data_IF_969015131506
#
_entry.id   IF_969015131506
#
_cell.length_a   1.000
_cell.length_b   1.000
_cell.length_c   1.000
_cell.angle_alpha   90.00
_cell.angle_beta   90.00
_cell.angle_gamma   90.00
#
_symmetry.space_group_name_H-M   'P 1'
#
loop_
_entity.id
_entity.type
_entity.pdbx_description
1 polymer ?
#
# COMPACT_ATOMS: atom_id res chain seq x y z
N UNK A 1 -50.77 36.71 18.92
CA UNK A 1 -50.42 35.33 19.94
C UNK A 1 -50.08 34.23 19.22
N UNK A 2 -50.39 33.86 17.96
CA UNK A 2 -50.17 33.31 16.72
C UNK A 2 -48.16 32.95 16.33
N UNK A 3 -48.50 34.79 15.92
CA UNK A 3 -46.73 34.62 15.28
C UNK A 3 -46.00 34.92 16.78
N UNK A 4 -45.85 34.88 17.87
CA UNK A 4 -45.05 34.69 19.29
C UNK A 4 -44.92 32.47 18.92
N UNK A 5 -46.27 32.42 19.14
CA UNK A 5 -45.64 30.58 19.16
C UNK A 5 -45.06 30.37 17.86
N UNK A 6 -45.01 30.53 16.54
CA UNK A 6 -44.20 30.29 15.77
C UNK A 6 -42.60 30.38 15.81
N UNK A 7 -43.07 31.91 16.37
CA UNK A 7 -40.95 32.31 16.72
C UNK A 7 -40.70 31.08 18.03
N UNK A 8 -41.16 30.92 18.94
CA UNK A 8 -40.96 30.27 20.19
C UNK A 8 -40.57 28.40 19.31
N UNK A 9 -41.20 28.26 18.08
CA UNK A 9 -41.24 26.87 18.09
C UNK A 9 -39.86 26.93 17.02
N UNK A 10 -39.54 27.67 16.25
CA UNK A 10 -38.15 28.27 15.60
C UNK A 10 -37.48 28.00 16.08
N UNK A 11 -37.09 29.05 17.46
CA UNK A 11 -36.33 29.13 18.59
C UNK A 11 -36.25 27.77 18.73
N UNK A 12 -36.75 26.69 18.94
CA UNK A 12 -37.03 25.19 19.78
C UNK A 12 -36.20 24.03 18.85
N UNK A 13 -36.73 24.28 17.81
CA UNK A 13 -35.98 23.55 16.67
C UNK A 13 -34.48 24.16 15.97
N UNK A 14 -33.98 24.92 16.29
CA UNK A 14 -32.70 25.44 16.25
C UNK A 14 -32.10 25.18 17.74
N UNK A 15 -32.67 25.25 18.32
CA UNK A 15 -31.55 24.72 19.72
C UNK A 15 -31.83 22.92 19.54
N UNK A 16 -32.88 22.49 18.66
CA UNK A 16 -32.88 20.45 18.81
C UNK A 16 -31.55 20.25 17.36
N UNK A 17 -31.20 21.71 16.80
CA UNK A 17 -29.90 21.06 15.96
C UNK A 17 -28.31 21.23 15.83
N UNK A 18 -28.14 20.90 17.20
CA UNK A 18 -27.30 20.99 17.34
C UNK A 18 -26.95 19.50 18.48
N UNK A 19 -26.17 18.58 17.26
CA UNK A 19 -25.77 17.56 17.95
C UNK A 19 -24.82 17.26 17.25
N UNK A 20 -23.44 16.81 18.70
CA UNK A 20 -22.74 17.05 18.77
C UNK A 20 -21.81 16.13 17.98
N UNK A 21 -21.13 16.65 16.92
CA UNK A 21 -20.31 15.40 16.61
C UNK A 21 -19.51 14.35 17.45
N UNK A 22 -19.79 13.38 17.94
CA UNK A 22 -19.15 12.37 19.01
C UNK A 22 -18.59 10.92 18.05
N UNK A 23 -17.73 10.10 18.72
CA UNK A 23 -16.97 9.18 18.10
C UNK A 23 -18.07 8.47 19.03
N UNK A 24 -18.32 6.97 17.95
CA UNK A 24 -18.64 5.84 18.29
C UNK A 24 -17.62 4.89 18.90
N UNK A 25 -17.62 4.54 20.19
CA UNK A 25 -17.19 4.03 20.91
C UNK A 25 -17.53 2.58 21.80
N UNK A 26 -18.96 2.38 21.30
CA UNK A 26 -18.96 0.91 21.35
C UNK A 26 -18.06 -0.15 20.96
N UNK A 27 -18.03 -1.33 21.99
CA UNK A 27 -17.07 -2.33 21.33
C UNK A 27 -18.44 -2.88 20.15
N UNK A 28 -19.51 -2.95 20.11
CA UNK A 28 -20.09 -3.22 18.75
C UNK A 28 -19.93 -2.57 17.30
N UNK A 29 -19.48 -1.51 17.23
CA UNK A 29 -19.06 -0.80 16.77
C UNK A 29 -18.14 -1.73 15.25
N UNK A 30 -18.41 -1.48 14.13
CA UNK A 30 -17.25 -2.19 13.36
C UNK A 30 -17.14 -1.29 12.44
N UNK A 31 -16.02 -1.44 11.68
CA UNK A 31 -15.69 -1.07 10.44
C UNK A 31 -15.65 -2.11 9.06
N UNK A 32 -15.94 -1.82 7.94
CA UNK A 32 -15.87 -2.84 7.01
C UNK A 32 -14.46 -2.47 5.96
N UNK A 33 -13.86 -3.80 5.98
CA UNK A 33 -11.93 -3.68 5.09
C UNK A 33 -12.37 -4.37 4.08
N UNK A 34 -11.99 -3.43 2.75
CA UNK A 34 -12.34 -4.18 1.47
C UNK A 34 -11.67 -5.38 0.86
N UNK A 35 -10.49 -5.87 2.04
CA UNK A 35 -9.94 -7.25 1.66
C UNK A 35 -9.30 -7.16 2.89
N UNK A 36 -8.53 -8.83 3.08
CA UNK A 36 -7.80 -9.26 4.15
C UNK A 36 -6.58 -9.19 4.27
N UNK A 37 -6.29 -9.76 1.91
CA UNK A 37 -4.99 -9.85 1.81
C UNK A 37 -4.45 -8.63 0.88
N UNK A 38 -3.48 -8.78 0.44
CA UNK A 38 -2.81 -8.01 -0.48
C UNK A 38 -1.71 -8.42 -1.20
N UNK A 39 -1.75 -9.37 -2.56
CA UNK A 39 -0.64 -10.05 -3.29
C UNK A 39 0.10 -9.06 -4.25
N UNK A 40 1.20 -9.36 -4.14
CA UNK A 40 2.19 -8.61 -5.22
C UNK A 40 3.08 -9.75 -6.05
N UNK A 41 2.89 -10.10 -6.98
CA UNK A 41 3.46 -10.84 -8.05
C UNK A 41 5.08 -10.50 -7.89
N UNK A 42 5.77 -11.20 -8.73
CA UNK A 42 7.27 -10.66 -8.97
C UNK A 42 7.45 -9.53 -9.06
N UNK A 43 7.91 -8.93 -7.85
CA UNK A 43 8.80 -7.99 -7.86
C UNK A 43 10.31 -7.79 -7.70
N UNK A 44 10.74 -6.77 -8.80
CA UNK A 44 12.01 -6.85 -8.98
C UNK A 44 13.05 -6.35 -7.98
N UNK A 45 13.79 -6.78 -7.34
CA UNK A 45 14.71 -5.99 -6.03
C UNK A 45 15.45 -4.75 -6.83
N UNK A 46 15.02 -3.26 -6.17
CA UNK A 46 16.24 -2.30 -6.48
C UNK A 46 15.64 -1.52 -7.97
N UNK A 47 14.54 -2.37 -8.66
CA UNK A 47 14.02 -1.64 -10.10
C UNK A 47 12.77 -0.62 -10.00
N UNK A 48 11.96 -0.70 -8.78
CA UNK A 48 10.95 0.15 -8.80
C UNK A 48 10.43 -0.32 -7.45
N UNK A 49 9.13 0.67 -6.93
CA UNK A 49 8.13 -0.19 -6.43
C UNK A 49 6.49 0.28 -7.00
N UNK A 50 6.11 -0.66 -6.31
CA UNK A 50 4.75 -1.12 -6.64
C UNK A 50 3.79 -1.45 -5.72
N UNK A 51 2.71 -0.44 -5.62
CA UNK A 51 1.26 -0.60 -4.67
C UNK A 51 0.20 -1.32 -5.24
N UNK A 52 -0.31 -1.54 -3.86
CA UNK A 52 -1.49 -2.22 -3.65
C UNK A 52 -2.36 -1.30 -3.22
N UNK A 53 -3.71 -1.53 -3.11
CA UNK A 53 -4.48 -0.75 -2.06
C UNK A 53 -5.62 -1.39 -1.26
N UNK A 54 -6.06 -1.08 -0.41
CA UNK A 54 -7.56 -1.32 0.30
C UNK A 54 -8.14 0.11 0.76
N UNK A 55 -9.52 -0.04 1.44
CA UNK A 55 -10.53 1.17 2.15
C UNK A 55 -10.61 -0.10 3.00
N UNK A 56 -11.12 1.21 4.22
CA UNK A 56 -11.65 1.37 5.31
C UNK A 56 -12.75 2.02 5.04
N UNK A 57 -13.88 1.18 5.61
CA UNK A 57 -15.45 2.09 5.24
C UNK A 57 -16.05 2.11 6.37
N UNK A 58 -16.22 2.79 7.29
CA UNK A 58 -17.17 3.47 8.44
C UNK A 58 -18.76 3.07 8.02
N UNK A 59 -19.59 2.26 8.01
CA UNK A 59 -21.09 1.67 7.97
C UNK A 59 -21.68 2.99 9.31
N UNK A 60 -21.66 2.99 10.78
CA UNK A 60 -22.05 3.26 11.27
C UNK A 60 -22.80 4.87 11.11
N UNK A 61 -23.64 5.46 11.64
CA UNK A 61 -24.15 6.69 11.40
C UNK A 61 -23.44 7.72 12.28
N UNK A 62 -22.11 7.51 12.64
CA UNK A 62 -21.18 8.35 13.44
C UNK A 62 -19.75 8.15 12.99
N UNK A 63 -18.85 8.77 13.27
CA UNK A 63 -17.79 9.41 13.31
C UNK A 63 -16.89 8.23 13.93
N UNK A 64 -15.80 7.37 13.38
CA UNK A 64 -15.70 6.22 14.29
C UNK A 64 -13.76 6.46 14.33
N UNK A 65 -12.93 6.59 15.29
CA UNK A 65 -11.51 6.42 15.15
C UNK A 65 -10.71 5.11 14.82
N UNK A 66 -9.66 5.36 14.04
CA UNK A 66 -8.88 4.02 14.28
C UNK A 66 -7.98 4.53 15.01
N UNK A 67 -7.60 4.03 16.25
CA UNK A 67 -6.89 3.90 16.96
C UNK A 67 -4.87 4.05 16.41
N UNK A 68 -5.18 3.21 15.71
CA UNK A 68 -4.00 2.90 15.05
C UNK A 68 -3.92 1.80 13.68
N UNK A 69 -3.25 2.49 12.78
CA UNK A 69 -2.89 1.45 11.74
C UNK A 69 -1.19 1.10 11.37
N UNK A 70 -0.74 0.72 11.81
CA UNK A 70 0.54 0.31 11.58
C UNK A 70 1.01 -1.15 11.00
N UNK A 71 2.48 -0.79 10.52
CA UNK A 71 2.93 -2.23 9.63
C UNK A 71 3.53 -3.36 11.12
N UNK A 72 3.49 -4.02 11.27
CA UNK A 72 3.82 -4.90 12.34
C UNK A 72 5.61 -4.85 11.69
N UNK A 73 6.01 -4.93 10.77
CA UNK A 73 7.62 -5.08 10.62
C UNK A 73 8.12 -3.78 11.31
N UNK A 74 7.61 -3.01 11.23
CA UNK A 74 7.40 -1.43 11.72
C UNK A 74 8.46 -0.56 10.31
N UNK A 75 9.68 -0.11 11.09
CA UNK A 75 10.50 0.54 10.05
C UNK A 75 11.30 -0.21 9.34
N UNK A 76 11.65 -1.57 9.87
CA UNK A 76 12.10 -2.61 9.11
C UNK A 76 11.38 -3.24 8.27
N UNK A 77 10.42 -3.24 7.79
CA UNK A 77 9.64 -3.53 6.87
C UNK A 77 9.36 -3.34 5.46
N UNK A 78 9.68 -3.96 4.36
CA UNK A 78 10.04 -3.55 3.15
C UNK A 78 8.83 -3.06 2.45
N UNK A 79 7.68 -2.93 3.38
CA UNK A 79 6.44 -2.10 3.06
C UNK A 79 6.43 -1.03 3.36
N UNK A 80 5.55 0.32 2.79
CA UNK A 80 5.10 1.36 3.32
C UNK A 80 3.86 1.74 3.25
N UNK A 81 3.70 2.29 3.64
CA UNK A 81 1.70 2.88 3.43
C UNK A 81 1.83 3.89 3.36
N UNK A 82 0.67 4.39 2.11
CA UNK A 82 0.43 6.02 2.43
C UNK A 82 -1.54 6.22 2.91
N UNK A 83 -1.85 6.71 3.79
CA UNK A 83 -2.76 6.64 4.90
C UNK A 83 -4.01 8.14 4.51
N UNK A 84 -4.97 7.76 3.73
CA UNK A 84 -5.31 9.15 3.14
C UNK A 84 -4.20 10.49 2.73
N UNK A 85 -3.48 10.34 2.16
CA UNK A 85 -2.49 11.14 1.96
C UNK A 85 -1.01 11.34 3.08
N UNK A 86 -1.22 10.67 3.86
CA UNK A 86 0.16 10.77 4.65
C UNK A 86 1.09 9.51 4.37
N UNK A 87 2.05 9.81 4.37
CA UNK A 87 2.87 8.57 4.02
C UNK A 87 3.60 8.26 5.58
N UNK A 88 3.89 7.00 5.66
CA UNK A 88 4.57 6.12 7.05
C UNK A 88 4.32 4.89 6.94
N UNK A 89 4.99 4.56 8.20
CA UNK A 89 4.69 2.87 8.81
C UNK A 89 3.74 2.84 9.72
N UNK A 90 3.24 4.19 10.56
CA UNK A 90 2.72 3.76 11.30
C UNK A 90 1.89 5.46 11.60
N UNK A 91 0.05 4.97 11.83
CA UNK A 91 -0.81 6.12 11.97
C UNK A 91 -1.69 6.05 12.96
N UNK A 92 -2.23 7.05 13.86
CA UNK A 92 -2.72 6.93 15.13
C UNK A 92 -3.61 8.24 14.76
N UNK A 93 -4.66 8.12 15.28
CA UNK A 93 -6.01 8.72 15.24
C UNK A 93 -6.40 9.06 13.78
N UNK A 94 -6.89 8.06 13.19
CA UNK A 94 -7.71 8.16 11.88
C UNK A 94 -9.13 8.39 12.15
N UNK A 95 -9.12 9.56 12.00
CA UNK A 95 -11.18 9.66 11.99
C UNK A 95 -11.55 9.17 10.49
N UNK A 96 -13.00 8.07 10.44
CA UNK A 96 -13.64 8.25 9.14
C UNK A 96 -14.81 8.71 9.91
N UNK A 97 -15.36 9.17 8.81
CA UNK A 97 -17.04 10.18 8.92
C UNK A 97 -17.81 9.32 8.61
N UNK A 98 -19.28 9.77 9.57
CA UNK A 98 -20.39 8.40 9.07
C UNK A 98 -20.47 7.99 7.65
N UNK A 99 -20.51 6.82 6.88
CA UNK A 99 -21.08 6.37 6.01
C UNK A 99 -19.88 6.59 4.83
N UNK A 100 -18.59 7.11 5.16
CA UNK A 100 -17.41 7.73 4.64
C UNK A 100 -16.12 6.42 4.66
N UNK A 101 -15.10 6.84 3.98
CA UNK A 101 -14.19 5.38 4.17
C UNK A 101 -13.04 6.49 3.48
N UNK A 102 -11.73 5.54 4.14
CA UNK A 102 -10.11 6.03 4.01
C UNK A 102 -9.62 5.27 2.73
N UNK A 103 -8.64 4.93 2.38
CA UNK A 103 -7.76 4.43 1.21
C UNK A 103 -6.41 4.35 1.88
N UNK A 104 -6.24 3.61 2.07
CA UNK A 104 -4.77 2.58 2.78
C UNK A 104 -4.23 2.13 1.33
N UNK A 105 -2.80 2.68 0.50
CA UNK A 105 -2.10 2.05 -0.36
C UNK A 105 -1.21 1.52 0.68
N UNK A 106 -0.65 0.26 -0.10
CA UNK A 106 0.53 -0.16 0.47
C UNK A 106 1.82 -0.28 -0.69
N UNK A 107 2.79 0.10 -0.79
CA UNK A 107 3.82 0.54 -1.72
C UNK A 107 4.89 -0.71 -1.23
N UNK A 108 5.61 -1.63 -1.82
CA UNK A 108 6.93 -2.46 -1.55
C UNK A 108 7.51 -2.35 -2.00
N UNK A 109 9.08 -1.65 -1.55
CA UNK A 109 10.31 -2.13 -2.17
C UNK A 109 11.00 -2.89 -1.21
N UNK A 110 11.83 -3.84 -2.24
CA UNK A 110 12.43 -5.08 -1.55
C UNK A 110 14.07 -5.18 -2.22
N UNK A 111 14.90 -5.25 -0.76
CA UNK A 111 15.87 -5.06 -0.79
C UNK A 111 16.73 -6.07 -1.97
N UNK A 112 18.08 -6.36 -2.52
CA UNK A 112 18.41 -7.31 -3.04
C UNK A 112 18.86 -7.86 -1.95
N UNK A 113 18.96 -9.42 -1.89
CA UNK A 113 19.46 -10.43 -1.07
C UNK A 113 20.64 -11.34 -1.71
N UNK A 114 21.03 -11.95 -1.04
CA UNK A 114 22.35 -13.18 -1.66
C UNK A 114 21.71 -14.33 -2.36
N UNK A 115 20.18 -14.44 -2.30
CA UNK A 115 19.71 -15.74 -3.06
C UNK A 115 19.58 -15.53 -4.28
N UNK A 116 19.93 -16.32 -5.16
CA UNK A 116 19.55 -16.38 -6.96
C UNK A 116 18.63 -17.10 -7.06
N UNK A 117 17.73 -17.05 -6.07
CA UNK A 117 15.91 -18.32 -6.00
C UNK A 117 15.05 -16.77 -5.73
N UNK A 118 13.94 -16.49 -6.58
CA UNK A 118 12.66 -16.40 -5.67
C UNK A 118 12.59 -16.53 -4.35
N UNK A 119 12.57 -15.11 -3.21
CA UNK A 119 11.95 -15.65 -2.17
C UNK A 119 10.24 -14.86 -1.70
N UNK A 120 9.88 -14.74 -0.59
CA UNK A 120 8.91 -14.53 -0.07
C UNK A 120 8.74 -13.26 0.97
N UNK A 121 8.53 -12.44 0.65
CA UNK A 121 8.90 -11.42 1.36
C UNK A 121 6.98 -10.67 2.13
N UNK A 122 7.33 -11.28 3.50
CA UNK A 122 5.37 -10.86 4.36
C UNK A 122 5.54 -9.75 5.43
N UNK A 123 4.22 -9.41 5.44
CA UNK A 123 4.08 -8.20 6.56
C UNK A 123 2.69 -8.45 6.86
N UNK A 124 1.82 -7.29 7.47
CA UNK A 124 0.75 -7.17 7.91
C UNK A 124 0.50 -5.65 8.23
N UNK A 125 -0.38 -5.73 8.20
CA UNK A 125 -1.29 -3.80 8.57
C UNK A 125 -2.07 -4.33 9.89
N UNK A 126 -1.81 -3.42 11.05
CA UNK A 126 -2.44 -3.45 11.91
C UNK A 126 -3.24 -3.15 12.19
N UNK A 127 -4.74 -2.86 12.02
CA UNK A 127 -5.81 -1.99 12.55
C UNK A 127 -6.55 -2.05 13.54
N UNK A 128 -6.41 -1.36 14.56
CA UNK A 128 -7.31 -0.95 15.81
C UNK A 128 -8.33 -0.13 15.73
N UNK A 129 -9.49 -0.40 16.61
CA UNK A 129 -10.26 0.87 16.72
C UNK A 129 -10.95 -0.06 17.88
N UNK A 130 -11.87 0.92 18.79
CA UNK A 130 -12.72 0.42 20.20
C UNK A 130 -12.38 -0.95 20.67
N UNK A 131 -11.10 -1.14 20.99
CA UNK A 131 -10.84 -2.30 21.64
C UNK A 131 -10.52 -3.64 20.70
N UNK A 132 -10.68 -3.58 19.41
CA UNK A 132 -10.88 -4.41 18.44
C UNK A 132 -9.28 -4.03 17.58
N UNK A 133 -8.86 -5.68 17.14
CA UNK A 133 -7.61 -5.54 16.44
C UNK A 133 -7.88 -6.05 15.20
N UNK A 134 -7.95 -5.59 13.45
CA UNK A 134 -8.13 -6.39 12.38
C UNK A 134 -6.62 -5.92 11.34
N UNK A 135 -6.49 -7.37 10.95
CA UNK A 135 -5.04 -7.40 10.32
C UNK A 135 -5.55 -7.58 8.87
N UNK A 136 -4.94 -6.68 7.91
CA UNK A 136 -4.77 -7.24 6.39
C UNK A 136 -3.09 -7.51 6.22
N UNK A 137 -3.14 -8.85 5.50
CA UNK A 137 -1.92 -9.49 5.06
C UNK A 137 -0.98 -8.64 3.64
N UNK A 138 0.03 -8.93 3.88
CA UNK A 138 1.07 -8.36 3.24
C UNK A 138 1.45 -9.73 2.31
N UNK A 139 1.98 -10.15 1.20
CA UNK A 139 3.18 -10.96 0.33
C UNK A 139 3.17 -10.33 -0.72
N UNK A 140 4.52 -10.58 -0.85
CA UNK A 140 5.58 -10.08 -1.89
C UNK A 140 6.33 -11.41 -2.80
N UNK A 141 6.22 -11.44 -3.95
CA UNK A 141 7.17 -12.52 -4.53
C UNK A 141 8.44 -11.85 -4.89
N UNK A 142 9.64 -11.56 -4.23
CA UNK A 142 10.65 -10.83 -4.12
C UNK A 142 11.63 -11.82 -5.00
N UNK A 143 12.17 -11.13 -6.22
CA UNK A 143 12.86 -11.78 -7.25
C UNK A 143 14.60 -10.64 -7.60
N UNK A 144 15.51 -11.07 -7.20
CA UNK A 144 17.08 -10.80 -7.62
C UNK A 144 16.83 -10.49 -9.48
N UNK A 145 17.95 -9.61 -9.97
CA UNK A 145 18.15 -9.46 -11.26
C UNK A 145 19.23 -8.63 -11.51
N UNK A 146 19.93 -8.95 -12.79
CA UNK A 146 20.89 -8.23 -13.54
C UNK A 146 20.16 -6.83 -13.91
N UNK A 147 20.38 -5.62 -13.40
CA UNK A 147 19.91 -4.45 -14.00
C UNK A 147 20.77 -3.58 -14.80
N UNK A 148 20.27 -3.80 -15.93
CA UNK A 148 21.19 -2.59 -17.04
C UNK A 148 20.54 -1.69 -17.47
N UNK A 149 20.87 -0.68 -17.09
CA UNK A 149 20.55 0.51 -17.66
C UNK A 149 21.17 1.49 -18.48
N UNK A 150 20.66 1.62 -19.81
CA UNK A 150 20.94 2.08 -21.42
C UNK A 150 22.30 1.21 -21.77
N UNK A 151 22.44 0.17 -21.75
CA UNK A 151 23.04 -0.76 -21.67
C UNK A 151 24.06 -0.64 -22.88
N UNK A 152 25.45 -0.35 -22.73
CA UNK A 152 26.21 -0.92 -24.14
C UNK A 152 27.36 -1.57 -24.36
N UNK A 153 27.27 -2.94 -24.95
CA UNK A 153 27.75 -3.46 -25.32
C UNK A 153 29.30 -3.49 -25.99
N UNK A 154 30.29 -2.95 -25.54
CA UNK A 154 31.22 -2.56 -25.80
C UNK A 154 32.31 -3.39 -26.17
N UNK A 155 32.15 -4.71 -25.23
CA UNK A 155 33.21 -6.09 -25.76
C UNK A 155 32.17 -7.31 -25.93
N UNK A 156 32.95 -8.34 -26.17
CA UNK A 156 32.03 -9.55 -26.40
C UNK A 156 31.78 -9.97 -25.00
N UNK A 157 30.47 -10.21 -24.85
CA UNK A 157 29.70 -10.68 -23.78
C UNK A 157 29.01 -11.67 -23.41
N UNK A 158 28.98 -12.43 -22.37
CA UNK A 158 28.20 -13.82 -22.46
C UNK A 158 26.87 -13.64 -21.44
N UNK A 159 26.15 -13.81 -21.43
CA UNK A 159 24.69 -14.26 -20.38
C UNK A 159 24.35 -15.32 -20.09
N UNK A 160 24.19 -15.46 -18.88
CA UNK A 160 23.83 -16.63 -18.00
C UNK A 160 22.58 -16.85 -17.92
N UNK A 161 22.08 -18.15 -17.56
CA UNK A 161 20.66 -18.97 -17.03
C UNK A 161 20.96 -18.48 -15.68
N UNK A 162 21.31 -17.05 -14.92
CA UNK A 162 21.91 -17.49 -13.17
C UNK A 162 20.53 -16.25 -12.57
N UNK A 163 20.40 -15.55 -13.31
CA UNK A 163 19.04 -14.86 -12.96
C UNK A 163 18.17 -13.63 -13.94
N UNK A 164 17.20 -13.34 -14.19
CA UNK A 164 16.81 -12.02 -14.83
C UNK A 164 17.63 -11.37 -14.91
N UNK A 165 17.46 -10.73 -16.87
CA UNK A 165 17.92 -9.49 -17.19
C UNK A 165 16.87 -8.46 -17.13
N UNK A 166 17.04 -7.14 -16.66
CA UNK A 166 16.36 -6.20 -16.72
C UNK A 166 16.85 -5.25 -17.17
N UNK A 167 16.30 -4.95 -18.44
CA UNK A 167 16.82 -3.42 -19.18
C UNK A 167 16.22 -2.44 -19.02
N UNK A 168 16.80 -1.37 -18.68
CA UNK A 168 16.10 -0.38 -18.29
C UNK A 168 16.73 1.12 -19.57
N UNK A 169 15.59 1.26 -20.13
CA UNK A 169 16.22 2.42 -21.19
C UNK A 169 16.75 1.05 -22.61
N UNK A 170 17.67 1.47 -22.91
CA UNK A 170 18.81 1.14 -24.36
C UNK A 170 19.54 0.00 -24.37
N UNK A 171 19.35 -0.73 -24.90
CA UNK A 171 20.68 -1.97 -24.94
C UNK A 171 21.05 -2.04 -26.43
N UNK A 172 22.20 -1.78 -26.51
CA UNK A 172 22.74 -1.32 -27.66
C UNK A 172 24.44 -1.91 -27.73
N UNK A 173 24.68 -2.75 -28.68
CA UNK A 173 25.78 -3.76 -29.30
C UNK A 173 26.46 -2.75 -30.16
N UNK A 174 27.81 -2.82 -29.92
CA UNK A 174 28.67 -1.86 -31.00
C UNK A 174 29.03 -2.87 -32.04
N UNK A 175 29.45 -2.39 -33.24
CA UNK A 175 30.20 -2.77 -34.08
C UNK A 175 31.02 -3.58 -34.27
N UNK A 176 31.11 -4.98 -34.44
CA UNK A 176 31.60 -5.83 -34.41
C UNK A 176 31.93 -6.41 -33.18
N UNK A 177 30.95 -6.11 -32.54
CA UNK A 177 31.03 -7.23 -30.65
C UNK A 177 29.85 -7.58 -30.96
N UNK A 178 30.02 -8.73 -30.42
CA UNK A 178 28.51 -9.73 -30.01
C UNK A 178 28.37 -10.06 -28.38
N UNK A 179 26.82 -10.14 -28.51
CA UNK A 179 26.45 -10.49 -27.20
C UNK A 179 25.66 -12.18 -27.26
N UNK A 180 25.82 -12.84 -26.35
CA UNK A 180 26.09 -13.88 -27.02
C UNK A 180 24.67 -14.28 -25.52
N UNK A 181 23.64 -14.97 -25.43
CA UNK A 181 22.64 -15.03 -24.94
C UNK A 181 22.29 -16.34 -24.76
N UNK A 182 23.05 -17.28 -23.85
CA UNK A 182 22.22 -18.68 -22.86
C UNK A 182 21.08 -19.04 -23.39
N UNK A 183 20.79 -20.25 -23.47
CA UNK A 183 19.53 -20.81 -23.70
C UNK A 183 18.73 -20.71 -21.81
N UNK A 184 17.48 -19.83 -21.89
CA UNK A 184 17.05 -20.06 -20.42
C UNK A 184 17.01 -18.95 -20.20
N UNK A 185 17.87 -17.99 -20.38
CA UNK A 185 17.91 -16.86 -19.78
C UNK A 185 16.52 -16.07 -20.25
N UNK A 186 16.28 -15.18 -19.29
CA UNK A 186 14.78 -14.28 -18.90
C UNK A 186 15.39 -12.94 -18.97
N UNK A 187 14.61 -11.94 -20.17
CA UNK A 187 14.61 -10.59 -20.08
C UNK A 187 13.44 -10.05 -20.39
N UNK A 188 13.20 -9.33 -19.46
CA UNK A 188 12.71 -8.39 -19.09
C UNK A 188 12.76 -6.45 -19.90
N UNK A 189 12.10 -5.84 -20.51
CA UNK A 189 11.88 -4.94 -20.62
C UNK A 189 11.45 -3.70 -19.79
N UNK A 190 11.88 -2.44 -19.87
CA UNK A 190 10.95 -1.46 -18.78
C UNK A 190 11.14 -0.40 -19.97
N UNK A 191 10.01 -0.26 -20.66
CA UNK A 191 9.75 1.06 -21.61
C UNK A 191 9.19 2.09 -21.08
#
# INVERSE_FOLDING_TARGET
>A
MKNFVLLSISICLLLAACRKDSFITSPDASVYISTDSLHYDTVFTSSGSTYRSFFIRNDNNQKINLSSLTLSGGTASSFTLNVDGAHGTSFSNIEINAHDSVYVFAQVNIDPSLNNLPFIVQDSILINYNGKTRKVQLEAWGQNAHFLRNKIVSNDETWNNDLPYVILGSLTVNEGKKLTINKGCRIYMHA
#
